data_IF_816993326544
#
_entry.id   IF_816993326544
#
_cell.length_a   1.000
_cell.length_b   1.000
_cell.length_c   1.000
_cell.angle_alpha   90.00
_cell.angle_beta   90.00
_cell.angle_gamma   90.00
#
_symmetry.space_group_name_H-M   'P 1'
#
loop_
_entity.id
_entity.type
_entity.pdbx_description
1 polymer ?
#
# COMPACT_ATOMS: atom_id res chain seq x y z
N UNK A 1 -12.96 6.30 -11.29
CA UNK A 1 -11.97 4.92 -10.89
C UNK A 1 -12.04 4.04 -12.17
N UNK A 2 -10.78 3.64 -12.56
CA UNK A 2 -9.96 2.61 -13.05
C UNK A 2 -9.95 1.41 -12.42
N UNK A 3 -10.27 0.36 -13.23
CA UNK A 3 -10.24 -0.90 -12.73
C UNK A 3 -9.01 -1.78 -14.19
N UNK A 4 -8.63 -2.28 -13.31
CA UNK A 4 -7.33 -2.77 -14.79
C UNK A 4 -7.25 -4.72 -14.18
N UNK A 5 -7.32 -5.72 -15.04
CA UNK A 5 -7.18 -6.75 -14.70
C UNK A 5 -6.58 -7.16 -15.80
N UNK A 6 -4.86 -7.77 -14.89
CA UNK A 6 -3.58 -7.89 -16.04
C UNK A 6 -3.25 -9.72 -14.95
N UNK A 7 -2.74 -10.87 -16.01
CA UNK A 7 -1.65 -11.38 -15.21
C UNK A 7 -0.30 -10.76 -14.51
N UNK A 8 0.27 -11.34 -13.44
CA UNK A 8 1.39 -10.76 -13.26
C UNK A 8 2.57 -10.33 -14.00
N UNK A 9 2.58 -11.21 -15.37
CA UNK A 9 3.71 -11.06 -16.29
C UNK A 9 3.50 -10.21 -16.91
N UNK A 10 2.31 -9.71 -17.25
CA UNK A 10 1.66 -8.21 -18.01
C UNK A 10 1.73 -7.28 -17.28
N UNK A 11 1.77 -6.68 -15.75
CA UNK A 11 1.53 -5.72 -15.22
C UNK A 11 2.75 -4.70 -15.98
N UNK A 12 4.11 -5.20 -16.34
CA UNK A 12 5.12 -4.44 -16.58
C UNK A 12 4.61 -3.14 -18.05
N UNK A 13 3.60 -3.68 -18.72
CA UNK A 13 3.50 -3.13 -19.78
C UNK A 13 1.97 -2.61 -19.65
N UNK A 14 0.69 -2.75 -18.74
CA UNK A 14 -0.06 -2.40 -18.24
C UNK A 14 -0.25 -1.36 -17.46
N UNK A 15 0.37 -1.47 -16.83
CA UNK A 15 0.48 -0.46 -15.20
C UNK A 15 0.36 1.16 -16.48
N UNK A 16 1.92 1.04 -17.28
CA UNK A 16 2.26 2.37 -17.50
C UNK A 16 1.21 2.96 -18.83
N UNK A 17 0.28 2.39 -18.79
CA UNK A 17 -0.99 2.95 -19.73
C UNK A 17 -2.27 2.93 -18.91
N UNK A 18 -2.28 2.20 -17.81
CA UNK A 18 -3.04 2.66 -17.00
C UNK A 18 -2.73 3.87 -16.09
N UNK A 19 -1.31 4.15 -15.76
CA UNK A 19 -1.33 5.70 -15.40
C UNK A 19 -1.08 6.46 -16.44
N UNK A 20 -0.92 6.20 -17.80
CA UNK A 20 -1.25 7.49 -18.43
C UNK A 20 -2.81 8.04 -18.52
N UNK A 21 -4.08 7.17 -18.37
CA UNK A 21 -5.26 7.70 -19.00
C UNK A 21 -5.52 8.18 -17.32
N UNK A 22 -5.15 8.10 -16.45
CA UNK A 22 -5.27 9.24 -15.20
C UNK A 22 -4.25 10.48 -15.15
N UNK A 23 -3.68 10.66 -16.41
CA UNK A 23 -2.79 11.52 -16.22
C UNK A 23 -3.00 13.23 -15.64
N UNK A 24 -4.62 12.87 -15.69
CA UNK A 24 -5.81 14.11 -15.39
C UNK A 24 -5.77 14.43 -13.77
N UNK A 25 -5.28 13.82 -12.68
CA UNK A 25 -5.59 13.52 -11.27
C UNK A 25 -3.84 14.41 -10.78
N UNK A 26 -4.08 14.70 -9.74
CA UNK A 26 -2.90 15.03 -8.57
C UNK A 26 -2.34 13.96 -8.05
N UNK A 27 -2.95 12.33 -7.74
CA UNK A 27 -2.56 11.54 -7.10
C UNK A 27 -3.27 10.22 -7.74
N UNK A 28 -2.54 9.47 -7.91
CA UNK A 28 -3.06 7.96 -7.55
C UNK A 28 -3.20 6.95 -6.75
N UNK A 29 -3.78 6.25 -6.20
CA UNK A 29 -3.82 4.96 -5.57
C UNK A 29 -3.77 3.94 -6.12
N UNK A 30 -2.68 2.97 -5.99
CA UNK A 30 -2.61 1.47 -6.77
C UNK A 30 -2.83 0.59 -5.48
N UNK A 31 -3.72 -0.35 -6.02
CA UNK A 31 -3.77 -1.77 -4.92
C UNK A 31 -3.25 -2.60 -5.44
N UNK A 32 -2.37 -3.62 -4.59
CA UNK A 32 -2.08 -4.56 -5.34
C UNK A 32 -0.45 -4.90 -4.86
N UNK A 33 -0.20 -6.19 -4.34
CA UNK A 33 1.05 -5.94 -4.20
C UNK A 33 2.48 -6.10 -5.49
N UNK A 34 1.97 -6.68 -6.03
CA UNK A 34 2.66 -6.85 -7.61
C UNK A 34 2.97 -5.74 -8.54
N UNK A 35 2.28 -4.85 -7.87
CA UNK A 35 2.64 -3.56 -9.04
C UNK A 35 3.59 -2.92 -8.53
N UNK A 36 3.93 -3.04 -6.84
CA UNK A 36 5.38 -1.82 -6.52
C UNK A 36 6.40 -2.17 -7.63
N UNK A 37 6.65 -3.44 -7.85
CA UNK A 37 7.85 -3.66 -8.99
C UNK A 37 8.23 -2.88 -9.83
N UNK A 38 6.87 -2.69 -9.97
CA UNK A 38 6.70 -1.87 -11.81
C UNK A 38 6.15 -0.04 -11.66
N UNK A 39 5.97 0.10 -10.77
CA UNK A 39 6.07 1.50 -10.64
C UNK A 39 6.57 2.11 -9.16
N UNK A 40 6.94 3.04 -9.03
CA UNK A 40 8.00 3.82 -8.23
C UNK A 40 6.85 4.88 -7.13
N UNK A 41 6.31 3.80 -6.44
CA UNK A 41 4.85 4.77 -5.75
C UNK A 41 6.20 5.61 -4.78
N UNK A 42 5.33 6.76 -4.22
CA UNK A 42 6.18 8.17 -3.58
C UNK A 42 5.91 7.18 -2.40
N UNK A 43 4.87 7.03 -2.07
CA UNK A 43 4.40 6.23 -0.75
C UNK A 43 3.56 5.22 -0.66
N UNK A 44 4.21 4.00 -0.11
CA UNK A 44 3.99 2.48 0.41
C UNK A 44 3.23 2.35 1.61
N UNK A 45 2.11 2.06 1.32
CA UNK A 45 1.62 1.54 2.43
C UNK A 45 1.08 0.56 2.81
N UNK A 46 1.29 -0.59 3.97
CA UNK A 46 1.20 -2.00 3.85
C UNK A 46 -0.10 -1.88 4.91
N UNK A 47 -1.23 -2.60 4.54
CA UNK A 47 -2.17 -3.57 5.31
C UNK A 47 -2.04 -4.72 6.15
N UNK A 48 -1.97 -4.82 7.19
CA UNK A 48 -1.96 -6.35 7.81
C UNK A 48 -3.72 -6.64 8.23
N UNK A 49 -3.85 -7.38 7.58
CA UNK A 49 -4.90 -8.45 7.96
C UNK A 49 -5.41 -8.87 9.38
N UNK A 50 -6.33 -9.22 9.33
CA UNK A 50 -6.90 -9.42 10.92
C UNK A 50 -6.29 -10.86 11.18
N UNK A 51 -5.85 -11.96 10.16
CA UNK A 51 -5.41 -13.35 10.36
C UNK A 51 -3.99 -13.39 10.14
N UNK A 52 -3.54 -13.90 11.65
CA UNK A 52 -2.10 -13.97 11.28
C UNK A 52 -1.26 -15.36 10.63
N UNK A 53 -1.74 -14.86 9.59
CA UNK A 53 -1.03 -16.57 8.42
C UNK A 53 0.04 -15.71 8.10
N UNK A 54 0.77 -16.80 7.39
CA UNK A 54 2.07 -16.75 6.81
C UNK A 54 2.35 -15.55 5.48
N UNK A 55 2.70 -14.68 5.80
CA UNK A 55 2.18 -14.14 4.03
C UNK A 55 3.21 -14.26 3.01
N UNK A 56 2.59 -13.94 2.02
CA UNK A 56 2.91 -14.43 1.10
C UNK A 56 4.59 -13.85 0.65
N UNK A 57 5.46 -14.41 -0.21
CA UNK A 57 6.15 -13.60 -0.56
C UNK A 57 5.96 -12.10 -1.32
N UNK A 58 4.81 -12.11 -2.20
CA UNK A 58 5.18 -10.57 -2.84
C UNK A 58 4.33 -9.72 -1.36
N UNK A 59 3.55 -10.02 -0.60
CA UNK A 59 3.37 -8.95 0.90
C UNK A 59 4.59 -8.66 1.39
N UNK A 60 5.40 -9.90 1.69
CA UNK A 60 6.94 -9.76 2.18
C UNK A 60 7.98 -8.54 1.47
N UNK A 61 7.63 -8.64 0.36
CA UNK A 61 8.31 -7.30 -0.46
C UNK A 61 7.79 -6.16 -0.09
N UNK A 62 6.42 -6.25 -0.17
CA UNK A 62 5.85 -4.65 0.36
C UNK A 62 5.67 -4.11 1.86
N UNK A 63 5.98 -5.47 2.48
CA UNK A 63 6.11 -4.67 4.04
C UNK A 63 7.79 -4.10 3.96
N UNK A 64 9.00 -4.80 3.20
CA UNK A 64 10.54 -4.29 3.42
C UNK A 64 10.10 -2.84 2.71
N UNK A 65 9.27 -2.80 2.07
CA UNK A 65 9.91 -1.31 1.38
C UNK A 65 8.47 -0.17 1.94
N UNK A 66 7.87 -0.48 3.45
CA UNK A 66 6.53 0.12 3.85
C UNK A 66 7.11 1.37 4.03
N UNK A 67 6.38 2.41 4.04
CA UNK A 67 6.86 3.65 4.91
C UNK A 67 5.57 3.81 5.85
N UNK A 68 4.63 3.40 5.79
CA UNK A 68 3.16 3.21 6.46
C UNK A 68 3.19 2.04 6.94
N UNK A 69 2.31 1.21 8.17
CA UNK A 69 1.77 -0.12 8.52
C UNK A 69 0.34 0.68 8.89
N UNK A 70 -0.29 0.07 8.22
CA UNK A 70 -2.17 -0.06 9.12
C UNK A 70 -2.30 -1.27 9.86
N UNK A 71 -2.79 -1.31 11.00
CA UNK A 71 -2.74 -2.78 11.68
C UNK A 71 -4.28 -2.27 12.66
N UNK A 72 -5.30 -3.39 12.79
CA UNK A 72 -6.45 -3.71 13.77
C UNK A 72 -5.32 -4.43 15.05
N UNK A 73 -5.17 -5.75 14.53
CA UNK A 73 -4.22 -6.11 15.82
C UNK A 73 -2.90 -6.16 15.44
N UNK A 74 -2.16 -6.46 17.04
CA UNK A 74 -0.60 -6.63 16.65
C UNK A 74 -0.01 -7.50 15.67
N UNK A 75 0.73 -7.22 14.46
CA UNK A 75 0.77 -8.25 13.33
C UNK A 75 2.15 -9.23 13.98
N UNK A 76 2.30 -10.82 13.43
CA UNK A 76 2.80 -11.64 14.46
C UNK A 76 4.43 -11.46 13.70
N UNK A 77 4.52 -10.63 12.40
CA UNK A 77 5.77 -10.91 11.74
C UNK A 77 6.63 -8.89 12.22
N UNK A 78 7.84 -9.75 12.10
CA UNK A 78 8.50 -8.52 12.66
C UNK A 78 8.24 -7.07 11.57
N UNK A 79 8.33 -5.78 12.02
CA UNK A 79 8.32 -5.16 10.99
C UNK A 79 9.33 -3.93 10.60
N UNK A 80 9.76 -3.86 9.50
CA UNK A 80 10.72 -2.69 9.69
C UNK A 80 10.45 -1.62 10.36
N UNK A 81 12.18 -1.04 10.88
CA UNK A 81 12.02 0.01 11.49
C UNK A 81 11.76 1.40 10.84
N UNK A 82 11.95 1.19 9.78
CA UNK A 82 11.82 2.89 9.17
C UNK A 82 10.81 3.09 9.22
N UNK A 83 9.32 2.11 8.95
CA UNK A 83 7.57 2.28 8.74
C UNK A 83 7.22 2.91 10.02
N UNK A 84 6.20 4.08 9.44
CA UNK A 84 5.40 4.38 10.71
C UNK A 84 4.32 3.68 11.03
N UNK A 85 3.79 3.20 12.12
CA UNK A 85 2.94 2.45 12.54
C UNK A 85 1.50 2.98 12.89
N UNK A 86 0.07 2.53 12.26
CA UNK A 86 -0.84 3.41 12.73
C UNK A 86 -1.82 2.49 13.08
N UNK A 87 -2.48 2.00 14.51
CA UNK A 87 -3.58 1.39 14.86
C UNK A 87 -4.79 1.95 14.45
N UNK A 88 -5.36 1.14 13.67
CA UNK A 88 -7.15 1.45 13.01
C UNK A 88 -7.72 0.83 13.98
N UNK A 89 -8.87 1.31 13.13
CA UNK A 89 -10.12 0.42 13.24
C UNK A 89 -11.09 0.15 11.47
N UNK A 90 -11.13 -0.94 11.05
CA UNK A 90 -11.55 -0.76 10.04
C UNK A 90 -12.97 -1.08 10.07
N UNK A 91 -14.11 -1.53 10.66
CA UNK A 91 -15.09 -1.46 10.52
C UNK A 91 -15.95 -1.06 12.48
N UNK A 92 -16.37 0.25 12.18
CA UNK A 92 -16.34 0.95 11.37
C UNK A 92 -14.93 1.73 11.49
N UNK A 93 -14.92 2.76 10.44
CA UNK A 93 -13.54 3.06 10.19
C UNK A 93 -13.23 4.31 11.26
N UNK A 94 -12.36 3.98 12.06
CA UNK A 94 -11.53 4.98 13.00
C UNK A 94 -9.89 4.74 13.25
N UNK A 95 -9.56 5.94 13.48
CA UNK A 95 -8.10 6.06 14.02
C UNK A 95 -7.32 6.42 13.13
N UNK A 96 -7.48 6.79 11.66
CA UNK A 96 -6.96 7.33 10.30
C UNK A 96 -6.71 9.04 10.18
N UNK A 97 -6.81 9.57 11.47
CA UNK A 97 -6.72 11.24 11.23
C UNK A 97 -5.31 11.17 11.35
N UNK A 98 -4.41 10.61 12.29
CA UNK A 98 -2.78 10.87 12.53
C UNK A 98 -2.24 10.51 11.63
N UNK A 99 -2.89 8.85 10.66
CA UNK A 99 -1.99 8.35 9.26
C UNK A 99 -2.15 9.72 8.24
N UNK A 100 -3.45 10.35 8.18
CA UNK A 100 -3.95 11.27 7.12
C UNK A 100 -2.85 12.26 6.97
N UNK A 101 -2.44 12.94 8.44
CA UNK A 101 -1.64 13.84 8.34
C UNK A 101 -0.14 13.60 8.26
N UNK A 102 -0.10 12.11 8.42
CA UNK A 102 1.28 11.71 8.11
C UNK A 102 1.19 11.80 6.71
N UNK A 103 0.70 11.25 5.85
CA UNK A 103 0.87 11.45 4.57
C UNK A 103 1.32 12.67 4.36
N UNK A 104 -0.09 13.58 4.56
CA UNK A 104 0.33 14.95 4.18
C UNK A 104 1.79 15.41 4.15
N UNK A 105 2.59 15.15 5.72
CA UNK A 105 3.83 15.95 5.50
C UNK A 105 4.56 14.88 4.72
N UNK A 106 4.63 13.64 4.42
CA UNK A 106 5.34 13.01 3.44
C UNK A 106 5.12 13.78 2.02
N UNK A 107 4.34 14.46 1.74
CA UNK A 107 3.84 14.70 0.13
C UNK A 107 4.14 16.08 0.08
N UNK A 108 4.66 17.10 1.23
CA UNK A 108 5.25 18.16 0.79
C UNK A 108 6.26 18.36 0.62
#
# INVERSE_FOLDING_TARGET
>A
MLWVQSPPEELKEVLPMAVDRLSNVRGIIVEGNSAIEFLKPDIVIFVSGRHGGALKKSAERVLETADIILFEDEPPMKLPAKAKRFKVVFTPMSGFDECLDYIQKLLK
#
